data_IF_351531164107
#
_entry.id   IF_351531164107
#
_cell.length_a   1.000
_cell.length_b   1.000
_cell.length_c   1.000
_cell.angle_alpha   90.00
_cell.angle_beta   90.00
_cell.angle_gamma   90.00
#
_symmetry.space_group_name_H-M   'P 1'
#
loop_
_entity.id
_entity.type
_entity.pdbx_description
1 polymer ?
#
# COMPACT_ATOMS: atom_id res chain seq x y z
N UNK A 1 9.40 -8.44 9.53
CA UNK A 1 9.33 -7.34 10.10
C UNK A 1 10.16 -5.68 9.38
N UNK A 2 9.98 -5.68 7.84
CA UNK A 2 10.53 -4.73 7.50
C UNK A 2 9.82 -3.23 7.10
N UNK A 3 8.56 -3.67 7.07
CA UNK A 3 7.93 -1.98 6.26
C UNK A 3 7.64 -1.02 6.92
N UNK A 4 7.65 -1.69 8.46
CA UNK A 4 7.02 -0.07 9.34
C UNK A 4 8.60 0.87 9.61
N UNK A 5 9.89 0.00 9.16
CA UNK A 5 10.63 1.11 9.55
C UNK A 5 11.03 2.01 8.18
N UNK A 6 10.72 1.52 7.06
CA UNK A 6 10.38 2.56 5.96
C UNK A 6 9.68 3.19 5.96
N UNK A 7 8.38 2.91 6.29
CA UNK A 7 7.21 4.00 6.80
C UNK A 7 7.97 5.17 7.43
N UNK A 8 8.48 5.13 8.37
CA UNK A 8 8.98 6.07 9.31
C UNK A 8 9.79 7.04 8.43
N UNK A 9 10.70 6.23 7.67
CA UNK A 9 12.12 6.90 7.42
C UNK A 9 11.42 8.03 6.11
N UNK A 10 9.96 7.62 5.97
CA UNK A 10 9.13 8.34 4.56
C UNK A 10 8.86 9.05 5.39
N UNK A 11 8.20 9.38 6.36
CA UNK A 11 7.50 10.13 7.23
C UNK A 11 8.30 11.34 7.54
N UNK A 12 9.77 10.94 8.32
CA UNK A 12 10.65 11.67 8.54
C UNK A 12 11.40 12.51 7.41
N UNK A 13 11.87 11.88 6.02
CA UNK A 13 11.92 12.57 4.88
C UNK A 13 11.28 13.83 4.46
N UNK A 14 9.75 13.37 4.54
CA UNK A 14 8.75 14.46 4.09
C UNK A 14 8.76 15.81 5.17
N UNK A 15 8.90 15.25 6.25
CA UNK A 15 8.89 16.03 7.51
C UNK A 15 10.42 17.21 7.49
N UNK A 16 11.62 16.88 6.92
CA UNK A 16 12.65 17.33 6.56
C UNK A 16 12.35 18.14 5.78
N UNK A 17 11.98 17.70 4.07
CA UNK A 17 11.57 18.47 3.29
C UNK A 17 10.93 19.96 3.39
N UNK A 18 9.67 19.48 4.08
CA UNK A 18 8.71 21.04 4.99
C UNK A 18 9.60 21.57 5.54
N UNK A 19 10.37 20.99 6.43
CA UNK A 19 11.07 22.50 6.83
C UNK A 19 12.19 22.96 6.41
N UNK A 20 12.81 22.05 5.29
CA UNK A 20 14.00 22.85 4.42
C UNK A 20 12.95 24.28 3.94
N UNK A 21 12.34 23.82 3.54
CA UNK A 21 11.05 24.48 2.30
C UNK A 21 10.30 25.72 2.91
N UNK A 22 9.82 25.79 3.91
CA UNK A 22 9.16 26.94 4.81
C UNK A 22 9.69 27.87 5.26
N UNK A 23 11.28 27.26 5.34
CA UNK A 23 12.18 28.80 5.52
C UNK A 23 13.16 29.19 4.56
N UNK A 24 12.61 28.83 3.43
CA UNK A 24 13.11 29.74 1.88
C UNK A 24 11.86 29.92 0.77
N UNK A 25 10.74 29.64 1.12
CA UNK A 25 9.80 30.10 0.75
C UNK A 25 8.37 30.39 0.78
N UNK A 26 7.73 31.44 0.27
CA UNK A 26 6.12 31.85 1.07
C UNK A 26 4.95 30.67 1.57
N UNK A 27 4.46 30.48 2.19
CA UNK A 27 3.25 29.05 2.92
C UNK A 27 2.63 28.83 1.57
N UNK A 28 2.28 29.55 0.03
CA UNK A 28 1.39 28.94 -1.03
C UNK A 28 2.24 28.64 -2.15
N UNK A 29 3.29 28.78 -1.85
CA UNK A 29 4.54 27.98 -2.84
C UNK A 29 4.69 26.78 -2.83
N UNK A 30 4.13 26.30 -4.97
CA UNK A 30 3.79 24.89 -5.01
C UNK A 30 4.05 23.70 -4.70
N UNK A 31 6.14 24.30 -4.45
CA UNK A 31 6.90 22.89 -3.52
C UNK A 31 6.59 23.03 -2.46
N UNK A 32 5.99 23.98 -1.64
CA UNK A 32 5.80 24.08 -0.36
C UNK A 32 4.42 22.86 -0.22
N UNK A 33 3.51 23.13 -1.14
CA UNK A 33 2.10 22.34 -0.90
C UNK A 33 2.42 21.20 -1.35
N UNK A 34 2.90 20.44 -2.46
CA UNK A 34 3.75 19.13 -2.60
C UNK A 34 4.15 18.58 -2.00
N UNK A 35 5.10 19.31 -0.71
CA UNK A 35 5.94 18.69 0.02
C UNK A 35 4.75 18.11 1.26
N UNK A 36 3.62 19.13 1.62
CA UNK A 36 2.96 18.75 2.20
C UNK A 36 2.09 17.82 2.01
N UNK A 37 1.41 17.87 0.63
CA UNK A 37 0.77 16.46 0.11
C UNK A 37 1.58 15.17 0.56
N UNK A 38 2.91 15.21 0.16
CA UNK A 38 3.60 14.24 -0.01
C UNK A 38 3.52 13.71 1.69
N UNK A 39 3.54 14.26 2.76
CA UNK A 39 3.73 14.14 3.90
C UNK A 39 1.88 13.46 4.30
N UNK A 40 1.18 14.16 3.79
CA UNK A 40 -0.08 13.79 4.65
C UNK A 40 -0.16 12.36 3.71
N UNK A 41 0.30 11.76 2.79
CA UNK A 41 -0.17 11.04 2.15
C UNK A 41 0.64 9.70 3.03
N UNK A 42 2.21 10.12 2.82
CA UNK A 42 2.51 9.13 3.63
C UNK A 42 2.44 8.64 4.99
N UNK A 43 1.43 9.99 5.78
CA UNK A 43 0.90 9.22 7.30
C UNK A 43 -0.22 8.63 6.86
N UNK A 44 -1.12 9.03 6.06
CA UNK A 44 -2.02 8.30 5.76
C UNK A 44 -2.26 6.81 5.42
N UNK A 45 -0.86 6.17 4.65
CA UNK A 45 -0.35 5.02 4.20
C UNK A 45 -0.20 4.27 5.41
N UNK A 46 0.96 4.98 6.44
CA UNK A 46 1.89 4.38 7.63
C UNK A 46 0.07 4.02 8.33
N UNK A 47 -1.06 4.76 8.57
CA UNK A 47 -2.06 4.76 9.55
C UNK A 47 -2.66 3.46 8.68
N UNK A 48 -3.30 3.24 7.91
CA UNK A 48 -3.41 2.32 6.74
C UNK A 48 -3.25 0.98 6.78
N UNK A 49 -1.75 1.06 6.49
CA UNK A 49 -0.78 -0.51 7.03
C UNK A 49 -1.24 -0.80 8.47
N UNK A 50 -1.13 0.10 9.42
CA UNK A 50 -1.17 -0.45 10.96
C UNK A 50 -2.24 -0.77 10.91
N UNK A 51 -3.28 0.09 10.77
CA UNK A 51 -4.91 -0.45 10.75
C UNK A 51 -5.02 -1.67 10.35
N UNK A 52 -4.77 -2.60 9.31
CA UNK A 52 -4.98 -3.77 8.61
C UNK A 52 -4.25 -4.38 8.98
N UNK A 53 -2.76 -4.47 9.91
CA UNK A 53 -2.14 -5.56 10.71
C UNK A 53 -3.12 -5.75 12.13
N UNK A 54 -3.76 -4.61 12.69
CA UNK A 54 -4.20 -5.14 13.70
C UNK A 54 -6.04 -5.37 13.46
N UNK A 55 -6.28 -5.70 12.10
CA UNK A 55 -7.06 -6.08 11.93
C UNK A 55 -6.93 -7.26 11.64
N UNK A 56 -5.96 -8.05 10.91
CA UNK A 56 -5.33 -9.46 10.36
C UNK A 56 -5.25 -9.99 12.09
N UNK A 57 -4.89 -9.12 12.74
CA UNK A 57 -3.98 -10.13 14.24
C UNK A 57 -5.05 -9.99 15.14
N UNK A 58 -6.34 -9.10 15.08
CA UNK A 58 -8.06 -9.32 16.09
C UNK A 58 -8.50 -10.55 15.15
N UNK A 59 -8.51 -10.97 13.77
CA UNK A 59 -9.45 -11.81 12.86
C UNK A 59 -9.01 -12.79 13.50
N UNK A 60 -10.14 -13.83 14.05
CA UNK A 60 -10.33 -14.93 14.68
C UNK A 60 -9.71 -15.74 13.50
N UNK A 61 -9.04 -16.52 13.82
CA UNK A 61 -8.16 -17.89 12.78
C UNK A 61 -9.44 -18.87 12.72
N UNK A 62 -9.85 -19.35 10.96
CA UNK A 62 -10.67 -20.30 10.69
C UNK A 62 -10.47 -21.20 10.98
N UNK A 63 -11.39 -22.10 11.33
CA UNK A 63 -11.63 -23.55 11.93
C UNK A 63 -10.85 -24.29 11.15
N UNK A 64 -10.00 -25.33 11.22
CA UNK A 64 -9.34 -26.40 10.38
C UNK A 64 -10.12 -26.71 8.76
N UNK A 65 -11.11 -27.60 9.45
CA UNK A 65 -12.12 -27.47 8.54
C UNK A 65 -11.88 -26.53 7.13
N UNK A 66 -12.36 -25.30 7.60
CA UNK A 66 -12.81 -24.12 6.41
C UNK A 66 -11.47 -23.83 6.40
N UNK A 67 -10.50 -24.05 6.53
CA UNK A 67 -8.99 -23.70 5.89
C UNK A 67 -8.84 -24.41 4.99
N UNK A 68 -9.03 -25.85 5.73
CA UNK A 68 -9.16 -26.89 4.53
C UNK A 68 -9.71 -27.03 2.92
N UNK A 69 -11.20 -26.58 3.29
CA UNK A 69 -12.04 -26.47 2.08
C UNK A 69 -11.36 -25.03 1.07
N UNK A 70 -11.09 -24.20 1.84
CA UNK A 70 -10.38 -22.51 0.78
C UNK A 70 -9.32 -23.19 0.35
N UNK A 71 -8.47 -24.13 0.65
CA UNK A 71 -7.73 -24.35 0.21
C UNK A 71 -7.45 -25.51 -0.81
N UNK A 72 -8.55 -26.15 -1.02
CA UNK A 72 -9.27 -27.21 -2.23
C UNK A 72 -9.66 -26.48 -2.95
N UNK A 73 -10.69 -25.47 -2.59
CA UNK A 73 -11.28 -24.55 -3.60
C UNK A 73 -10.28 -23.70 -4.25
N UNK A 74 -9.09 -23.40 -3.81
CA UNK A 74 -7.73 -22.53 -4.70
C UNK A 74 -7.38 -23.51 -5.31
N UNK A 75 -6.95 -24.76 -4.87
CA UNK A 75 -6.51 -26.07 -5.52
C UNK A 75 -6.58 -25.99 -6.73
N UNK A 76 -8.28 -26.50 -6.85
CA UNK A 76 -9.02 -26.86 -7.72
C UNK A 76 -9.11 -25.56 -8.99
N UNK A 77 -9.16 -24.41 -8.33
CA UNK A 77 -9.08 -23.43 -9.51
C UNK A 77 -7.69 -23.06 -10.10
N UNK A 78 -6.69 -23.10 -9.28
CA UNK A 78 -5.41 -22.89 -10.29
C UNK A 78 -5.55 -24.28 -11.81
N UNK A 79 -5.68 -25.70 -11.27
CA UNK A 79 -5.80 -25.90 -12.61
C UNK A 79 -6.69 -25.58 -13.83
N UNK A 80 -7.67 -24.78 -13.17
CA UNK A 80 -8.71 -23.92 -14.46
C UNK A 80 -7.77 -22.89 -15.44
N UNK A 81 -7.08 -22.27 -14.36
CA UNK A 81 -6.51 -20.85 -15.42
C UNK A 81 -5.20 -21.56 -16.32
N UNK A 82 -6.11 -21.84 -17.06
CA UNK A 82 -5.03 -22.26 -18.91
C UNK A 82 -4.00 -20.51 -18.65
N UNK A 83 -2.71 -20.96 -19.63
CA UNK A 83 -1.92 -19.67 -19.52
C UNK A 83 -2.54 -18.89 -20.63
N UNK A 84 -3.07 -17.36 -19.81
CA UNK A 84 -3.19 -16.64 -20.97
C UNK A 84 -2.50 -16.39 -21.84
N UNK A 85 -2.82 -17.15 -22.97
CA UNK A 85 -2.28 -16.93 -24.15
C UNK A 85 -2.27 -15.23 -24.77
N UNK A 86 -0.76 -14.50 -25.12
CA UNK A 86 -1.26 -13.14 -24.84
C UNK A 86 -2.33 -12.81 -26.52
N UNK A 87 -3.22 -11.92 -25.92
CA UNK A 87 -4.24 -12.02 -27.09
C UNK A 87 -3.68 -10.36 -27.63
N UNK A 88 -3.26 -10.04 -28.60
CA UNK A 88 -2.49 -9.04 -29.28
C UNK A 88 -3.74 -8.23 -28.75
N UNK A 89 -3.49 -6.90 -28.20
CA UNK A 89 -4.66 -5.64 -28.30
C UNK A 89 -4.32 -5.14 -29.64
N UNK A 90 -5.53 -5.85 -30.38
CA UNK A 90 -5.62 -4.73 -31.55
C UNK A 90 -6.45 -3.21 -31.38
N UNK A 91 -5.13 -2.40 -31.18
CA UNK A 91 -5.53 -0.85 -31.40
C UNK A 91 -6.43 -1.23 -32.84
N UNK A 92 -7.07 -0.61 -33.14
CA UNK A 92 -8.13 -0.89 -33.64
C UNK A 92 -8.02 1.26 -34.14
N UNK A 93 -7.32 2.04 -34.80
CA UNK A 93 -7.12 3.28 -35.22
C UNK A 93 -7.96 3.44 -35.96
#
# INVERSE_FOLDING_TARGET
MRFSNARSAEISQARAAIGGLVRRRPPDHPELLAARARLQAAVIAAELAGYVDRVIAAWPQLPDDQRRRIAELLASNRCEIAPQEELPFQLTG
#
